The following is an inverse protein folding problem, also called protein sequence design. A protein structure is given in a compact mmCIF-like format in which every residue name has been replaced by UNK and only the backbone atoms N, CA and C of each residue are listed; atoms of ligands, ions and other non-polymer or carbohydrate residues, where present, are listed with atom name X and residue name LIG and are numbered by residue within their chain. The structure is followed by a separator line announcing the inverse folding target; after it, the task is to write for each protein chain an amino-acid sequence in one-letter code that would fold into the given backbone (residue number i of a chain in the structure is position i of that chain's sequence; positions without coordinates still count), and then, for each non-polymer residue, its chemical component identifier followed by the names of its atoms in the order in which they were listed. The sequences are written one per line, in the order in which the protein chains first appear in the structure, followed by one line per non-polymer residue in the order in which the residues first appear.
data_IF_345717901912
#
_entry.id   IF_345717901912
#
_cell.length_a   1.000
_cell.length_b   1.000
_cell.length_c   1.000
_cell.angle_alpha   90.00
_cell.angle_beta   90.00
_cell.angle_gamma   90.00
#
_symmetry.space_group_name_H-M   'P 1'
#
loop_
_entity.id
_entity.type
_entity.pdbx_description
1 polymer ?
#
# COMPACT_ATOMS: atom_id res chain seq x y z
N UNK A 1 3.32 -5.76 -23.74
CA UNK A 1 3.93 -5.37 -22.57
C UNK A 1 2.87 -5.91 -21.81
N UNK A 2 3.48 -6.80 -20.58
CA UNK A 2 2.07 -7.29 -19.77
C UNK A 2 1.75 -6.63 -19.07
N UNK A 3 0.69 -6.37 -18.10
CA UNK A 3 0.16 -5.10 -17.05
C UNK A 3 1.46 -5.66 -15.98
N UNK A 4 2.00 -6.31 -15.87
CA UNK A 4 3.06 -6.44 -14.80
C UNK A 4 4.58 -5.01 -15.01
N UNK A 5 4.65 -5.85 -16.51
CA UNK A 5 5.61 -5.03 -17.25
C UNK A 5 5.30 -3.34 -17.12
N UNK A 6 4.48 -3.12 -17.25
CA UNK A 6 3.68 -1.79 -17.23
C UNK A 6 3.64 -1.11 -16.40
N UNK A 7 3.38 -1.70 -15.11
CA UNK A 7 3.17 -1.11 -13.57
C UNK A 7 4.59 -1.23 -12.84
N UNK A 8 5.54 -1.71 -13.29
CA UNK A 8 6.86 -1.87 -12.86
C UNK A 8 7.30 -0.46 -13.81
N UNK A 9 7.55 -0.28 -15.30
CA UNK A 9 8.13 0.86 -15.67
C UNK A 9 7.37 2.35 -15.29
N UNK A 10 6.17 2.03 -14.73
CA UNK A 10 5.56 3.59 -14.04
C UNK A 10 6.52 3.68 -12.98
N UNK A 11 6.68 2.78 -12.20
CA UNK A 11 7.34 2.94 -10.91
C UNK A 11 8.58 3.42 -10.85
N UNK A 12 9.44 2.92 -11.73
CA UNK A 12 10.69 2.94 -12.27
C UNK A 12 10.47 4.68 -12.94
N UNK A 13 9.57 4.96 -13.60
CA UNK A 13 9.42 6.21 -14.22
C UNK A 13 9.63 7.46 -13.24
N UNK A 14 8.07 6.87 -12.22
CA UNK A 14 7.91 7.77 -10.74
C UNK A 14 9.47 7.80 -10.33
N UNK A 15 10.14 7.04 -9.52
CA UNK A 15 11.45 6.94 -8.92
C UNK A 15 12.19 7.68 -9.64
N UNK A 16 12.57 7.82 -11.13
CA UNK A 16 13.48 8.38 -11.48
C UNK A 16 13.12 10.03 -11.50
N UNK A 17 11.80 10.40 -11.13
CA UNK A 17 10.92 11.32 -11.19
C UNK A 17 11.72 12.26 -9.40
N UNK A 18 11.37 11.22 -8.54
CA UNK A 18 11.74 11.34 -7.28
C UNK A 18 13.43 11.50 -6.85
N UNK A 19 14.12 10.79 -7.42
CA UNK A 19 15.58 10.98 -6.85
C UNK A 19 16.45 11.37 -7.81
N UNK A 20 16.59 11.25 -9.67
CA UNK A 20 17.48 11.86 -10.01
C UNK A 20 16.61 13.28 -10.53
N UNK A 21 15.23 13.96 -10.74
CA UNK A 21 15.37 14.82 -11.76
C UNK A 21 14.95 15.66 -10.10
N UNK A 22 14.80 15.40 -9.11
CA UNK A 22 14.07 16.13 -7.50
C UNK A 22 12.92 16.93 -7.73
N UNK A 23 11.97 17.09 -6.98
CA UNK A 23 10.97 17.72 -6.25
C UNK A 23 10.98 19.46 -6.43
N UNK A 24 10.41 20.20 -7.45
CA UNK A 24 10.49 21.09 -7.59
C UNK A 24 9.03 22.12 -6.70
N UNK A 25 9.16 23.65 -6.66
CA UNK A 25 8.03 23.77 -5.74
C UNK A 25 6.46 23.99 -6.22
N UNK A 26 6.23 23.38 -7.56
CA UNK A 26 5.03 23.08 -7.62
C UNK A 26 4.75 21.91 -7.19
N UNK A 27 5.41 20.76 -6.93
CA UNK A 27 5.15 19.50 -6.14
C UNK A 27 4.80 19.41 -4.69
N UNK A 28 5.11 20.56 -4.72
CA UNK A 28 4.43 20.77 -2.80
C UNK A 28 3.38 21.51 -2.65
N UNK A 29 2.54 22.31 -3.63
CA UNK A 29 1.58 22.91 -3.45
C UNK A 29 0.67 21.96 -3.53
N UNK A 30 -0.02 22.53 -2.73
CA UNK A 30 -1.62 21.64 -2.42
C UNK A 30 -2.32 21.72 -3.82
N UNK A 31 -3.27 21.24 -4.00
CA UNK A 31 -4.57 21.49 -5.08
C UNK A 31 -5.71 20.97 -4.41
N UNK A 32 -6.80 20.52 -5.25
CA UNK A 32 -8.17 20.30 -4.88
C UNK A 32 -8.32 19.06 -3.64
N UNK A 33 -9.14 18.74 -3.31
CA UNK A 33 -9.20 17.43 -2.65
C UNK A 33 -9.58 16.29 -3.35
N UNK A 34 -8.91 15.35 -3.41
CA UNK A 34 -9.02 13.69 -4.55
C UNK A 34 -10.00 13.01 -4.42
N UNK A 35 -10.50 12.08 -4.87
CA UNK A 35 -11.25 11.26 -4.82
C UNK A 35 -11.15 11.11 -3.43
N UNK A 36 -10.01 10.13 -3.11
CA UNK A 36 -9.76 9.51 -2.11
C UNK A 36 -10.55 10.34 -0.64
N UNK A 37 -10.73 11.87 -0.83
CA UNK A 37 -10.72 12.65 0.08
C UNK A 37 -9.53 13.82 0.68
N UNK A 38 -8.31 13.64 0.48
CA UNK A 38 -6.99 14.38 1.44
C UNK A 38 -6.59 15.33 -0.15
N UNK A 39 -6.16 16.26 0.97
CA UNK A 39 -5.51 17.49 -0.64
C UNK A 39 -4.41 16.85 -1.02
N UNK A 40 -4.85 16.35 -2.60
CA UNK A 40 -3.67 16.07 -3.25
C UNK A 40 -2.53 17.28 -3.14
N UNK A 41 -1.20 16.80 -3.84
CA UNK A 41 -0.24 17.98 -3.64
C UNK A 41 -0.13 17.68 -5.36
N UNK A 42 0.81 18.51 -6.08
CA UNK A 42 1.45 18.27 -7.18
C UNK A 42 2.24 17.36 -7.76
N UNK A 43 2.74 16.67 -6.64
CA UNK A 43 3.87 15.36 -6.89
C UNK A 43 2.33 13.74 -7.05
N UNK A 44 1.76 14.20 -6.50
CA UNK A 44 0.47 12.84 -6.31
C UNK A 44 -0.19 12.95 -7.91
N UNK A 45 -0.65 14.41 -8.57
CA UNK A 45 -1.32 14.29 -9.63
C UNK A 45 -0.13 14.10 -11.00
N UNK A 46 1.34 13.72 -10.74
CA UNK A 46 2.08 14.00 -11.35
C UNK A 46 2.60 11.87 -11.52
N UNK A 47 2.00 11.63 -10.31
CA UNK A 47 2.49 10.46 -9.98
C UNK A 47 1.02 9.50 -10.78
N UNK A 48 -0.15 10.52 -10.83
CA UNK A 48 -1.23 9.86 -11.14
C UNK A 48 -1.21 10.05 -12.92
N UNK A 49 -0.59 10.75 -13.24
CA UNK A 49 -0.30 11.07 -14.82
C UNK A 49 0.58 9.64 -15.28
N UNK A 50 1.76 9.45 -14.81
CA UNK A 50 2.54 8.54 -14.77
C UNK A 50 2.02 7.38 -15.17
N UNK A 51 0.82 6.62 -13.97
CA UNK A 51 0.07 5.61 -14.02
C UNK A 51 -0.54 5.18 -14.97
N UNK A 52 -1.30 6.68 -15.14
CA UNK A 52 -2.53 6.58 -16.24
C UNK A 52 -1.84 6.01 -17.44
N UNK A 53 -0.68 7.00 -18.28
CA UNK A 53 0.04 6.37 -19.16
C UNK A 53 0.46 5.46 -19.13
N UNK A 54 0.89 4.87 -18.96
CA UNK A 54 1.40 3.38 -18.32
C UNK A 54 0.17 2.13 -18.12
N UNK A 55 -0.88 2.37 -17.52
CA UNK A 55 -1.82 1.12 -17.21
C UNK A 55 -3.11 1.79 -18.23
N UNK A 56 -3.56 2.53 -18.29
CA UNK A 56 -4.74 2.80 -19.23
C UNK A 56 -5.19 1.67 -20.43
N UNK A 57 -4.25 1.43 -21.11
CA UNK A 57 -4.20 0.22 -22.15
C UNK A 57 -5.17 -0.98 -21.26
N UNK A 58 -5.02 -1.37 -20.32
CA UNK A 58 -5.22 -2.73 -19.74
C UNK A 58 -6.80 -2.64 -19.08
N UNK A 59 -7.19 -1.37 -18.98
CA UNK A 59 -8.34 -1.08 -18.11
C UNK A 59 -9.08 -0.15 -17.42
N UNK A 60 -10.28 0.21 -16.83
CA UNK A 60 -10.81 1.15 -16.18
C UNK A 60 -9.74 1.40 -14.82
N UNK A 61 -8.85 2.51 -14.90
CA UNK A 61 -8.45 3.06 -13.90
C UNK A 61 -9.33 3.77 -12.54
N UNK A 62 -9.24 3.26 -11.15
CA UNK A 62 -10.21 4.25 -9.96
C UNK A 62 -8.46 4.85 -8.80
N UNK A 63 -7.97 5.79 -9.12
CA UNK A 63 -7.39 6.52 -8.48
C UNK A 63 -7.95 7.30 -7.47
N UNK A 64 -6.97 7.22 -6.43
CA UNK A 64 -7.66 7.89 -5.33
C UNK A 64 -7.11 10.09 -5.32
N UNK A 65 -6.62 10.39 -6.50
CA UNK A 65 -6.41 11.69 -6.94
C UNK A 65 -7.72 12.32 -7.45
N UNK A 66 -7.53 11.68 -8.67
CA UNK A 66 -8.55 12.55 -9.75
C UNK A 66 -9.99 11.40 -10.41
N UNK A 67 -10.34 10.29 -9.46
CA UNK A 67 -11.39 9.35 -9.46
C UNK A 67 -10.71 7.96 -10.61
N UNK A 68 -12.06 8.29 -11.82
CA UNK A 68 -12.14 7.47 -12.64
C UNK A 68 -11.65 7.72 -13.97
N UNK A 69 -10.74 6.94 -14.78
CA UNK A 69 -10.30 6.97 -16.06
C UNK A 69 -10.77 6.00 -16.01
N UNK A 70 -12.17 5.59 -17.26
CA UNK A 70 -12.55 5.08 -17.94
C UNK A 70 -12.33 4.47 -18.99
N UNK A 71 -12.12 2.86 -19.36
CA UNK A 71 -11.52 2.34 -20.50
C UNK A 71 -13.01 1.71 -21.37
N UNK A 72 -12.43 1.98 -22.44
CA UNK A 72 -14.17 2.14 -23.84
C UNK A 72 -14.33 0.55 -23.45
N UNK A 73 -13.81 -0.37 -23.41
CA UNK A 73 -14.43 -1.82 -23.63
C UNK A 73 -13.75 -2.92 -22.83
N UNK A 74 -13.04 -2.16 -21.63
CA UNK A 74 -12.47 -3.29 -20.64
C UNK A 74 -13.03 -3.47 -19.56
N UNK A 75 -13.47 -4.57 -19.18
CA UNK A 75 -14.26 -4.99 -17.83
C UNK A 75 -13.29 -4.96 -16.84
N UNK A 76 -11.84 -4.60 -16.47
CA UNK A 76 -10.79 -4.85 -15.73
C UNK A 76 -10.85 -3.11 -14.93
N UNK A 77 -10.66 -3.31 -13.75
CA UNK A 77 -10.21 -2.12 -12.80
C UNK A 77 -8.87 -2.52 -12.60
N UNK A 78 -8.67 -1.12 -12.34
CA UNK A 78 -7.06 -1.09 -11.79
C UNK A 78 -7.32 -0.06 -10.83
N UNK A 79 -7.17 -0.15 -9.36
CA UNK A 79 -7.34 0.69 -8.40
C UNK A 79 -5.60 0.98 -7.82
N UNK A 80 -5.74 2.16 -7.99
CA UNK A 80 -4.39 2.91 -7.95
C UNK A 80 -4.37 3.88 -6.71
N UNK A 81 -3.36 3.69 -5.65
CA UNK A 81 -3.09 5.19 -5.06
C UNK A 81 -1.87 5.06 -5.51
N UNK A 82 -1.42 6.42 -6.25
CA UNK A 82 0.20 6.81 -6.90
C UNK A 82 1.11 7.25 -6.13
N UNK A 83 0.53 7.55 -4.60
CA UNK A 83 1.42 7.98 -3.46
C UNK A 83 1.13 7.29 -1.78
N UNK A 84 1.11 6.22 -1.56
CA UNK A 84 0.36 5.81 -0.36
C UNK A 84 1.82 6.44 0.61
N UNK A 85 1.24 7.70 1.17
CA UNK A 85 2.27 8.15 2.37
C UNK A 85 2.52 9.61 1.75
N UNK A 86 2.09 10.29 1.15
CA UNK A 86 2.38 11.58 0.29
C UNK A 86 2.68 12.70 1.91
N UNK A 87 2.48 12.74 2.56
CA UNK A 87 2.82 13.23 3.43
C UNK A 87 4.49 13.05 3.86
N UNK A 88 4.39 11.80 4.21
CA UNK A 88 6.26 11.37 4.23
C UNK A 88 7.20 11.48 3.61
N UNK A 89 6.60 11.74 2.19
CA UNK A 89 7.41 12.28 0.49
C UNK A 89 7.38 13.55 1.27
N UNK A 90 6.85 14.21 1.69
CA UNK A 90 6.99 15.87 1.47
C UNK A 90 7.28 16.08 2.89
N UNK A 91 7.23 15.25 3.91
CA UNK A 91 8.44 15.39 5.15
C UNK A 91 9.61 15.26 4.96
N UNK A 92 9.75 14.21 3.84
CA UNK A 92 11.61 13.83 3.79
C UNK A 92 11.33 13.06 4.60
N UNK A 93 10.56 11.72 4.87
CA UNK A 93 10.26 10.53 5.58
C UNK A 93 10.72 9.69 4.86
N UNK A 94 11.72 8.93 5.04
CA UNK A 94 11.91 7.66 3.93
C UNK A 94 10.79 6.31 3.97
N UNK A 95 9.73 6.54 4.04
CA UNK A 95 8.79 5.31 4.29
C UNK A 95 7.44 5.81 3.27
N UNK A 96 7.18 5.55 2.14
CA UNK A 96 6.39 5.90 1.00
C UNK A 96 6.29 5.39 -0.14
N UNK A 97 5.05 4.54 -0.44
CA UNK A 97 5.50 3.88 -2.35
C UNK A 97 4.23 4.25 -2.75
N UNK A 98 3.79 3.02 -3.88
CA UNK A 98 2.72 3.40 -4.80
C UNK A 98 1.74 1.53 -4.19
N UNK A 99 0.64 1.63 -4.73
CA UNK A 99 -0.46 0.73 -4.77
C UNK A 99 -1.45 0.54 -6.05
N UNK A 100 -1.01 -0.47 -6.39
CA UNK A 100 -2.14 -0.75 -7.69
C UNK A 100 -2.21 -2.44 -7.24
N UNK A 101 -4.08 -2.59 -7.46
CA UNK A 101 -4.58 -3.78 -8.03
C UNK A 101 -5.45 -3.97 -9.01
N UNK A 102 -5.22 -4.94 -9.38
CA UNK A 102 -5.90 -5.59 -11.01
C UNK A 102 -6.95 -6.49 -10.84
N UNK A 103 -7.54 -5.88 -10.87
CA UNK A 103 -9.61 -6.32 -10.46
C UNK A 103 -10.11 -7.15 -11.66
N UNK A 104 -10.04 -8.65 -11.52
CA UNK A 104 -11.26 -8.98 -12.59
C UNK A 104 -12.57 -9.36 -12.05
N UNK A 105 -13.18 -9.06 -12.43
CA UNK A 105 -15.03 -9.88 -12.13
C UNK A 105 -15.33 -9.62 -10.24
N UNK A 106 -14.18 -8.16 -9.96
CA UNK A 106 -14.41 -7.91 -8.45
C UNK A 106 -13.54 -8.76 -7.68
N UNK A 107 -12.35 -9.21 -8.24
CA UNK A 107 -11.34 -9.79 -7.38
C UNK A 107 -10.31 -9.59 -7.85
N UNK A 108 -9.29 -9.12 -6.65
CA UNK A 108 -7.99 -8.31 -7.13
C UNK A 108 -7.18 -10.12 -7.64
N UNK A 109 -6.42 -10.26 -8.80
CA UNK A 109 -5.87 -11.05 -9.28
C UNK A 109 -4.45 -10.71 -9.56
N UNK A 110 -4.00 -9.52 -9.25
CA UNK A 110 -2.57 -9.19 -9.47
C UNK A 110 -2.64 -8.03 -8.47
N UNK A 111 -1.27 -7.93 -7.83
CA UNK A 111 -1.04 -6.56 -7.22
C UNK A 111 0.10 -5.98 -7.19
N UNK A 112 0.69 -5.17 -7.32
CA UNK A 112 2.10 -4.35 -7.21
C UNK A 112 2.07 -3.68 -5.90
N UNK A 113 2.79 -3.26 -5.01
CA UNK A 113 3.18 -2.32 -4.17
C UNK A 113 4.58 -2.11 -4.22
N UNK A 114 5.04 -0.60 -4.25
CA UNK A 114 6.50 -0.47 -4.61
C UNK A 114 6.93 0.50 -3.61
N UNK A 115 7.65 0.39 -2.40
CA UNK A 115 8.39 1.19 -1.55
C UNK A 115 9.38 1.85 -2.28
N UNK A 116 8.79 3.25 -2.74
CA UNK A 116 9.48 4.26 -3.60
C UNK A 116 10.70 4.85 -3.37
N UNK A 117 10.79 4.87 -1.17
CA UNK A 117 12.24 5.02 -0.89
C UNK A 117 13.25 4.26 -0.87
N UNK A 118 13.28 2.84 -0.64
CA UNK A 118 14.15 2.08 -0.69
C UNK A 118 14.61 1.03 -1.78
N UNK A 119 13.61 1.41 -2.93
CA UNK A 119 13.22 0.64 -4.76
C UNK A 119 12.53 -0.60 -4.03
N UNK A 120 12.40 -1.08 -2.92
CA UNK A 120 11.92 -2.87 -2.65
C UNK A 120 10.37 -2.79 -3.76
N UNK A 121 10.32 -3.86 -4.10
CA UNK A 121 8.98 -3.97 -5.05
C UNK A 121 8.37 -5.00 -4.75
N UNK A 122 7.07 -5.72 -4.50
CA UNK A 122 6.51 -6.37 -4.51
C UNK A 122 5.12 -6.75 -5.32
N UNK A 123 5.12 -7.89 -5.86
CA UNK A 123 4.20 -8.43 -7.05
C UNK A 123 3.60 -9.61 -6.40
N UNK A 124 2.29 -9.71 -6.23
CA UNK A 124 1.49 -10.94 -5.76
C UNK A 124 0.70 -11.39 -6.74
N UNK A 125 0.48 -12.47 -7.68
CA UNK A 125 -0.08 -12.93 -9.10
C UNK A 125 -0.55 -14.36 -8.09
N UNK A 126 -1.70 -15.31 -9.34
CA UNK A 126 -1.45 -16.91 -8.69
C UNK A 126 0.11 -17.46 -8.92
N UNK A 127 0.87 -17.13 -9.33
CA UNK A 127 2.55 -18.06 -8.46
C UNK A 127 2.80 -17.49 -7.45
N UNK A 128 1.77 -16.58 -6.35
CA UNK A 128 2.39 -16.11 -5.03
C UNK A 128 3.03 -14.95 -5.22
N UNK A 129 3.16 -14.28 -3.84
CA UNK A 129 4.36 -13.44 -3.48
C UNK A 129 5.60 -13.13 -3.68
N UNK A 130 5.98 -12.44 -4.53
CA UNK A 130 7.52 -12.03 -4.86
C UNK A 130 7.84 -10.33 -4.57
N UNK A 131 9.18 -10.74 -4.46
CA UNK A 131 9.78 -9.25 -4.11
C UNK A 131 11.25 -9.41 -4.80
N UNK A 132 11.60 -7.76 -5.26
CA UNK A 132 12.67 -7.51 -6.01
C UNK A 132 12.97 -6.38 -5.79
N UNK A 133 14.02 -5.45 -5.88
CA UNK A 133 14.39 -3.92 -6.20
C UNK A 133 14.07 -3.15 -7.48
N UNK A 134 13.48 -2.22 -7.95
CA UNK A 134 13.01 -1.46 -8.84
C UNK A 134 14.10 -1.19 -10.33
N UNK A 135 15.73 -1.67 -9.67
CA UNK A 135 17.04 -1.58 -10.21
C UNK A 135 17.73 -2.71 -10.39
N UNK A 136 17.27 -3.83 -9.79
CA UNK A 136 17.15 -5.03 -10.47
C UNK A 136 16.00 -6.14 -9.82
N UNK A 137 15.47 -6.65 -11.26
CA UNK A 137 14.33 -7.18 -11.06
C UNK A 137 14.72 -8.61 -11.03
N UNK A 138 14.68 -9.32 -10.66
CA UNK A 138 15.52 -10.30 -10.09
C UNK A 138 14.46 -10.60 -8.72
N UNK A 139 13.09 -11.30 -9.06
CA UNK A 139 12.25 -11.35 -8.45
C UNK A 139 12.09 -12.95 -7.15
N UNK A 140 12.00 -12.77 -6.03
CA UNK A 140 12.36 -14.10 -5.21
C UNK A 140 11.11 -14.19 -4.54
N UNK A 141 10.49 -15.60 -4.19
CA UNK A 141 9.50 -16.02 -3.24
C UNK A 141 9.62 -14.56 -1.83
N UNK A 142 8.59 -14.29 -1.73
CA UNK A 142 8.58 -13.86 0.00
C UNK A 142 8.47 -14.71 0.87
N UNK A 143 9.35 -14.91 2.07
CA UNK A 143 8.60 -16.11 3.14
C UNK A 143 8.64 -15.30 4.40
N UNK A 144 8.15 -15.67 5.61
CA UNK A 144 7.87 -14.66 6.61
C UNK A 144 8.93 -15.12 7.50
N UNK A 145 9.45 -13.74 7.54
CA UNK A 145 10.66 -13.29 9.19
C UNK A 145 10.34 -13.61 10.41
N UNK A 146 10.68 -14.80 10.37
CA UNK A 146 10.70 -15.60 11.64
C UNK A 146 11.10 -14.69 12.96
N UNK A 147 12.30 -13.59 12.62
CA UNK A 147 12.85 -13.45 13.68
C UNK A 147 12.45 -11.64 14.24
N UNK A 148 11.35 -11.45 13.47
CA UNK A 148 10.91 -9.77 13.53
C UNK A 148 10.37 -9.66 14.91
N UNK A 149 10.75 -8.31 15.20
CA UNK A 149 10.29 -7.92 16.92
C UNK A 149 9.31 -6.71 16.94
N UNK A 150 8.75 -6.08 15.89
CA UNK A 150 8.36 -5.06 15.49
C UNK A 150 7.16 -5.28 14.73
N UNK A 151 6.06 -4.64 15.32
CA UNK A 151 4.97 -5.03 14.28
C UNK A 151 4.67 -3.65 13.68
N UNK A 152 3.59 -3.50 12.88
CA UNK A 152 3.14 -1.92 12.68
C UNK A 152 1.80 -1.42 13.24
N UNK A 153 1.47 -0.06 13.39
CA UNK A 153 0.21 0.12 13.98
C UNK A 153 -0.17 1.64 13.34
N UNK A 154 -0.67 1.48 11.60
CA UNK A 154 -0.71 2.68 11.44
C UNK A 154 -2.04 3.72 12.01
N UNK A 155 -1.62 4.52 12.01
CA UNK A 155 -2.47 6.02 12.49
C UNK A 155 -3.02 5.66 13.75
N UNK A 156 -1.81 5.12 14.45
CA UNK A 156 -1.90 5.03 15.94
C UNK A 156 -2.04 5.98 17.11
N UNK A 157 -1.65 7.08 16.59
CA UNK A 157 -1.92 8.37 17.07
C UNK A 157 -3.75 9.17 16.90
N UNK A 158 -4.40 8.36 16.36
CA UNK A 158 -5.39 8.15 15.96
C UNK A 158 -6.36 7.79 17.20
N UNK A 159 -6.18 6.43 17.52
CA UNK A 159 -6.58 5.19 18.03
C UNK A 159 -6.68 5.23 19.58
N UNK A 160 -8.04 5.48 19.58
CA UNK A 160 -8.40 5.25 21.19
C UNK A 160 -9.29 4.31 21.86
N UNK A 161 -9.32 3.05 20.93
CA UNK A 161 -10.07 1.78 21.57
C UNK A 161 -8.50 0.89 21.78
N UNK A 162 -8.07 0.74 20.79
CA UNK A 162 -7.20 -0.32 20.92
C UNK A 162 -5.86 0.04 21.55
N UNK A 163 -4.76 1.38 21.42
CA UNK A 163 -3.77 1.69 21.66
C UNK A 163 -3.57 1.60 22.74
N UNK A 164 -4.59 2.22 24.18
CA UNK A 164 -4.24 1.70 25.36
C UNK A 164 -4.31 0.40 26.21
N UNK A 165 -5.02 -0.73 25.25
CA UNK A 165 -5.39 -1.87 25.54
C UNK A 165 -3.52 -2.61 25.13
N UNK A 166 -3.35 -2.14 23.91
CA UNK A 166 -2.22 -2.84 23.28
C UNK A 166 -0.54 -2.65 23.93
N UNK A 167 -0.66 -1.53 24.34
CA UNK A 167 0.55 -1.32 25.52
C UNK A 167 0.55 -2.28 26.36
N UNK A 168 -0.60 -2.35 27.12
CA UNK A 168 -0.59 -3.31 28.15
C UNK A 168 0.40 -5.36 27.69
N UNK A 169 0.08 -5.64 26.29
CA UNK A 169 0.95 -6.29 25.61
C UNK A 169 1.87 -6.24 25.60
N UNK A 170 2.72 -5.24 25.95
CA UNK A 170 4.34 -4.95 25.72
C UNK A 170 4.64 -5.27 24.41
N UNK A 171 3.86 -5.11 23.24
CA UNK A 171 4.29 -5.40 22.02
C UNK A 171 4.90 -3.75 21.52
N UNK A 172 6.32 -4.21 20.58
CA UNK A 172 6.65 -2.87 19.97
C UNK A 172 6.26 -2.85 18.61
N UNK A 173 5.97 -1.28 18.06
CA UNK A 173 5.20 -1.32 16.91
C UNK A 173 5.81 0.28 16.61
N UNK A 174 5.41 0.35 15.01
CA UNK A 174 5.90 1.40 14.72
C UNK A 174 4.68 1.97 14.07
N UNK A 175 4.55 3.58 13.59
CA UNK A 175 3.30 4.01 12.82
C UNK A 175 3.92 4.64 11.59
N UNK A 176 4.55 4.43 11.08
CA UNK A 176 5.20 4.58 9.52
C UNK A 176 4.02 5.98 8.55
N UNK A 177 3.02 5.80 8.52
CA UNK A 177 2.19 6.23 7.82
C UNK A 177 2.03 6.35 6.59
N UNK A 178 1.98 5.19 6.18
CA UNK A 178 1.72 4.30 4.46
C UNK A 178 1.12 3.07 4.71
N UNK A 179 -0.10 3.24 4.67
CA UNK A 179 -1.28 1.92 4.90
C UNK A 179 -0.80 0.55 3.96
N UNK A 180 -0.91 0.77 2.62
CA UNK A 180 -0.66 -0.08 1.63
C UNK A 180 0.63 -1.08 1.60
N UNK A 181 1.61 0.17 1.77
CA UNK A 181 3.32 -0.17 2.01
C UNK A 181 3.16 -0.84 3.02
N UNK A 182 3.07 -0.61 4.35
CA UNK A 182 2.79 -1.84 5.77
C UNK A 182 2.05 -3.09 5.04
N UNK A 183 1.33 -3.21 4.42
CA UNK A 183 0.69 -4.34 3.68
C UNK A 183 1.56 -5.36 3.23
N UNK A 184 2.58 -4.67 2.35
CA UNK A 184 3.41 -5.57 1.86
C UNK A 184 4.35 -6.04 2.50
N UNK A 185 4.47 -5.45 3.51
CA UNK A 185 5.49 -5.83 4.28
C UNK A 185 4.81 -7.13 5.74
N UNK A 186 3.86 -7.12 5.67
CA UNK A 186 3.41 -7.73 6.68
C UNK A 186 4.06 -9.36 7.06
N UNK A 187 4.77 -9.81 5.84
CA UNK A 187 5.95 -10.90 5.81
C UNK A 187 6.54 -10.84 6.60
N UNK A 188 6.97 -9.30 6.95
CA UNK A 188 8.50 -9.21 7.41
C UNK A 188 8.71 -8.57 9.06
N UNK A 189 7.34 -7.56 9.14
CA UNK A 189 7.10 -7.24 10.57
C UNK A 189 6.13 -8.28 11.11
N UNK A 190 5.71 -8.08 12.48
CA UNK A 190 5.49 -9.59 13.45
C UNK A 190 3.88 -8.76 13.61
N UNK A 191 3.28 -7.87 12.66
CA UNK A 191 1.55 -7.86 12.48
C UNK A 191 1.53 -6.07 12.15
N UNK A 192 0.59 -6.15 10.93
CA UNK A 192 -0.10 -5.04 10.95
C UNK A 192 -1.22 -4.51 11.52
N UNK A 193 -1.68 -3.29 11.87
CA UNK A 193 -2.81 -3.11 12.96
C UNK A 193 -2.92 -1.66 12.04
N UNK A 194 -4.12 -1.50 11.75
CA UNK A 194 -5.04 -0.33 11.59
C UNK A 194 -6.40 -0.08 12.25
N UNK A 195 -6.81 0.76 12.49
CA UNK A 195 -7.91 1.61 13.19
C UNK A 195 -8.76 2.65 12.74
N UNK A 196 -9.40 2.83 11.93
CA UNK A 196 -10.24 4.31 11.10
C UNK A 196 -10.85 3.07 9.91
N UNK A 197 -11.14 4.97 9.40
CA UNK A 197 -11.98 4.42 7.88
C UNK A 197 -11.27 4.10 6.78
N UNK A 198 -11.09 2.50 6.17
CA UNK A 198 -10.07 2.29 5.07
C UNK A 198 -10.73 2.17 3.95
N UNK A 199 -9.53 2.84 3.08
CA UNK A 199 -10.24 3.33 1.43
C UNK A 199 -9.90 2.33 0.48
N UNK A 200 -10.70 2.00 -0.42
CA UNK A 200 -10.01 0.54 -1.11
C UNK A 200 -9.02 1.08 -2.03
N UNK A 201 -8.46 1.96 -2.03
CA UNK A 201 -7.14 2.64 -2.69
C UNK A 201 -5.93 1.98 -1.36
N UNK A 202 -6.61 1.82 -0.26
CA UNK A 202 -5.30 1.65 0.49
C UNK A 202 -4.90 0.47 0.89
N UNK A 203 -6.26 -0.26 0.46
CA UNK A 203 -6.35 -1.45 0.45
C UNK A 203 -6.28 -2.98 -0.03
N UNK A 204 -6.63 -2.72 -1.30
CA UNK A 204 -7.30 -3.16 -2.70
C UNK A 204 -5.79 -4.46 -2.65
N UNK A 205 -4.79 -3.76 -3.06
CA UNK A 205 -3.81 -4.27 -3.52
C UNK A 205 -3.39 -5.55 -1.89
N UNK A 206 -2.83 -4.20 -1.00
CA UNK A 206 -2.69 -4.99 0.34
C UNK A 206 -3.39 -6.61 1.32
N UNK A 207 -4.46 -6.49 1.12
CA UNK A 207 -5.55 -7.34 1.31
C UNK A 207 -5.35 -8.60 0.47
N UNK A 208 -5.17 -8.12 -0.82
CA UNK A 208 -4.41 -9.82 -1.69
C UNK A 208 -2.84 -10.34 -1.23
N UNK A 209 -2.26 -9.31 -0.70
CA UNK A 209 -0.76 -10.03 -0.68
C UNK A 209 -0.80 -10.47 0.67
N UNK A 210 -1.63 -10.39 1.45
CA UNK A 210 -1.83 -10.99 2.70
C UNK A 210 -3.12 -12.36 2.96
N UNK A 211 -3.43 -12.76 2.03
CA UNK A 211 -4.34 -13.75 2.14
C UNK A 211 -3.70 -14.89 2.56
N UNK A 212 -2.42 -15.30 2.55
CA UNK A 212 -1.46 -16.11 3.30
C UNK A 212 -1.79 -16.19 4.75
N UNK A 213 -2.01 -15.19 5.38
CA UNK A 213 -1.53 -14.67 6.67
C UNK A 213 -3.02 -14.85 7.65
N UNK A 214 -2.78 -14.58 8.92
CA UNK A 214 -3.82 -14.48 9.30
C UNK A 214 -4.61 -13.25 9.43
N UNK A 215 -5.57 -13.20 9.03
CA UNK A 215 -6.73 -11.48 8.96
C UNK A 215 -7.99 -11.59 9.81
N UNK A 216 -7.65 -10.64 10.29
CA UNK A 216 -8.90 -9.21 10.57
C UNK A 216 -9.36 -8.54 10.14
N UNK A 217 -10.89 -8.51 9.19
CA UNK A 217 -11.14 -7.71 8.59
C UNK A 217 -12.86 -7.24 9.07
N UNK A 218 -13.09 -6.26 10.09
CA UNK A 218 -14.44 -6.00 10.12
C UNK A 218 -14.48 -5.13 11.30
N UNK A 219 -15.65 -3.90 10.32
CA UNK A 219 -15.87 -1.84 10.85
C UNK A 219 -14.89 -1.36 10.35
N UNK A 220 -14.53 -0.61 11.52
CA UNK A 220 -13.11 0.09 11.53
C UNK A 220 -11.38 -0.52 12.06
N UNK A 221 -11.49 -1.96 12.11
CA UNK A 221 -10.40 -2.48 12.61
C UNK A 221 -10.07 -3.75 11.24
N UNK A 222 -8.41 -3.54 11.16
CA UNK A 222 -7.87 -4.72 10.41
C UNK A 222 -6.59 -5.07 11.68
N UNK A 223 -6.20 -6.57 11.17
CA UNK A 223 -5.07 -7.03 11.80
C UNK A 223 -4.47 -7.86 11.02
N UNK A 224 -2.94 -7.81 10.63
CA UNK A 224 -2.75 -9.23 10.18
C UNK A 224 -1.73 -9.67 10.59
N UNK A 225 -1.23 -10.69 10.82
CA UNK A 225 0.59 -11.42 11.64
C UNK A 225 0.47 -12.48 10.62
N UNK A 226 1.86 -12.53 10.62
CA UNK A 226 2.00 -14.41 10.21
C UNK A 226 2.17 -15.23 11.11
N UNK A 227 2.14 -14.87 12.17
CA UNK A 227 2.19 -15.31 14.05
C UNK A 227 0.83 -15.41 14.90
N UNK A 228 0.45 -16.93 14.48
CA UNK A 228 -0.94 -17.03 15.35
C UNK A 228 -1.14 -16.67 16.35
N UNK A 229 -0.09 -16.69 17.52
CA UNK A 229 -0.25 -15.96 19.00
C UNK A 229 0.01 -14.92 19.06
N UNK A 230 0.35 -14.22 18.17
CA UNK A 230 0.70 -12.51 17.65
C UNK A 230 -0.82 -11.88 17.87
N UNK A 231 -1.44 -12.48 16.36
CA UNK A 231 -2.92 -12.61 16.14
C UNK A 231 -3.58 -12.83 17.17
N UNK A 232 -3.50 -14.10 18.10
CA UNK A 232 -4.76 -14.09 18.75
C UNK A 232 -4.95 -13.38 19.95
N UNK A 233 -3.60 -13.16 20.28
CA UNK A 233 -3.10 -11.56 21.56
C UNK A 233 -3.30 -10.56 21.33
N UNK A 234 -3.37 -10.25 19.94
CA UNK A 234 -4.21 -8.40 19.61
C UNK A 234 -5.66 -8.72 18.98
N UNK A 235 -6.17 -9.58 18.56
CA UNK A 235 -7.47 -10.15 17.89
C UNK A 235 -8.47 -10.05 19.43
N UNK A 236 -8.07 -10.65 20.40
CA UNK A 236 -8.57 -10.27 22.25
C UNK A 236 -9.27 -9.23 22.37
N UNK A 237 -8.23 -7.72 22.06
CA UNK A 237 -8.13 -7.04 22.67
C UNK A 237 -9.71 -5.99 21.99
N UNK A 238 -9.98 -6.74 20.85
CA UNK A 238 -11.61 -6.06 19.99
C UNK A 238 -12.71 -7.25 19.61
N UNK A 239 -12.16 -8.38 19.98
CA UNK A 239 -13.31 -9.42 19.30
C UNK A 239 -14.43 -9.64 20.45
N UNK A 240 -13.93 -9.29 21.95
CA UNK A 240 -13.99 -10.06 23.07
C UNK A 240 -15.22 -8.79 23.67
N UNK A 241 -15.79 -7.77 23.10
CA UNK A 241 -16.84 -6.68 23.23
C UNK A 241 -18.33 -7.17 22.64
#
# INVERSE_FOLDING_TARGET
MTFSEAAILANQELSQLLHVKGLIGTDYQPFEVGAGGDISSGIDLKAEEIFVKYLSPFGTILSEESGTFSHPTSSIEIIIDPIDGSDNLLSHLPYFGTSIAYMEEGKCTHAIITNLANGDIFIKNHEGLKKATLNHLFFENVTCNTFSKVGIFERSYCSQKILPKLHSLGLKYRSPGAFALSLAYAHEVSFVLYEGVMRTYDVAAGLFMCEDLHTYFKDDIFLVSKDKEIFDKISQLFISN
#
